data_IF_391381828030
#
_entry.id   IF_391381828030
#
_cell.length_a   1.000
_cell.length_b   1.000
_cell.length_c   1.000
_cell.angle_alpha   90.00
_cell.angle_beta   90.00
_cell.angle_gamma   90.00
#
_symmetry.space_group_name_H-M   'P 1'
#
loop_
_entity.id
_entity.type
_entity.pdbx_description
1 polymer ?
#
# COMPACT_ATOMS: atom_id res chain seq x y z
N UNK A 1 50.17 75.26 -1.65
CA UNK A 1 49.65 74.16 -2.72
C UNK A 1 50.27 72.76 -1.79
N UNK A 2 51.54 72.42 -1.86
CA UNK A 2 52.32 71.91 -0.98
C UNK A 2 51.27 70.87 -0.21
N UNK A 3 51.21 71.13 1.00
CA UNK A 3 51.28 71.26 2.25
C UNK A 3 49.44 70.75 2.87
N UNK A 4 48.80 71.40 1.79
CA UNK A 4 47.21 71.42 1.88
C UNK A 4 47.03 70.32 1.12
N UNK A 5 47.30 69.70 -0.28
CA UNK A 5 47.00 68.78 -0.98
C UNK A 5 47.55 67.73 0.13
N UNK A 6 48.97 67.16 0.69
CA UNK A 6 48.77 66.44 1.78
C UNK A 6 47.86 66.31 2.86
N UNK A 7 47.37 67.37 3.08
CA UNK A 7 46.81 67.45 4.35
C UNK A 7 45.22 66.31 4.03
N UNK A 8 44.90 66.88 2.52
CA UNK A 8 43.74 66.31 1.75
C UNK A 8 44.05 64.73 1.39
N UNK A 9 44.87 64.23 0.84
CA UNK A 9 45.52 62.95 0.71
C UNK A 9 45.44 61.87 1.79
N UNK A 10 45.85 62.48 3.28
CA UNK A 10 45.87 61.72 3.69
C UNK A 10 44.48 61.75 4.81
N UNK A 11 43.68 62.46 5.07
CA UNK A 11 41.92 62.24 4.91
C UNK A 11 41.56 61.07 3.84
N UNK A 12 41.82 61.62 3.15
CA UNK A 12 41.20 60.56 2.06
C UNK A 12 41.47 58.77 2.19
N UNK A 13 42.97 58.90 2.40
CA UNK A 13 43.81 57.53 2.99
C UNK A 13 43.12 57.45 4.08
N UNK A 14 42.97 57.86 4.99
CA UNK A 14 42.14 57.58 6.55
C UNK A 14 40.40 57.45 6.61
N UNK A 15 40.09 57.54 5.91
CA UNK A 15 38.57 58.08 5.59
C UNK A 15 38.15 56.39 4.26
N UNK A 16 38.84 56.17 3.71
CA UNK A 16 39.10 54.65 2.66
C UNK A 16 38.78 53.12 3.52
N UNK A 17 39.23 53.00 5.06
CA UNK A 17 38.93 51.89 5.40
C UNK A 17 37.79 51.93 6.46
N UNK A 18 36.87 53.16 6.18
CA UNK A 18 35.46 53.41 7.13
C UNK A 18 34.83 52.93 6.26
N UNK A 19 34.50 53.08 4.84
CA UNK A 19 33.97 52.58 4.12
C UNK A 19 33.29 51.57 3.53
N UNK A 20 34.00 50.48 3.87
CA UNK A 20 34.15 48.84 3.68
C UNK A 20 33.75 48.38 5.09
N UNK A 21 33.80 48.60 5.93
CA UNK A 21 33.37 47.68 7.07
C UNK A 21 32.28 47.92 7.45
N UNK A 22 31.65 48.93 6.80
CA UNK A 22 29.94 48.93 7.16
C UNK A 22 29.14 47.69 6.32
N UNK A 23 29.67 47.69 4.92
CA UNK A 23 28.88 46.59 4.52
C UNK A 23 29.40 45.38 4.06
N UNK A 24 30.03 44.64 5.02
CA UNK A 24 30.55 43.20 5.15
C UNK A 24 29.96 42.91 6.09
N UNK A 25 28.67 42.99 6.31
CA UNK A 25 27.66 42.20 7.40
C UNK A 25 26.55 41.35 6.58
N UNK A 26 27.74 39.84 6.46
CA UNK A 26 26.67 38.52 5.81
C UNK A 26 26.45 37.89 7.09
N UNK A 27 25.37 37.25 7.63
CA UNK A 27 25.13 36.30 8.35
C UNK A 27 24.21 35.40 7.86
N UNK A 28 24.74 33.91 7.81
CA UNK A 28 23.79 32.93 7.54
C UNK A 28 22.96 32.71 8.29
N UNK A 29 22.14 33.24 8.07
CA UNK A 29 20.02 32.42 8.50
C UNK A 29 20.07 31.19 8.30
N UNK A 30 20.49 30.08 9.20
CA UNK A 30 19.97 28.85 8.76
C UNK A 30 18.33 28.71 9.19
N UNK A 31 17.44 28.71 8.39
CA UNK A 31 16.28 27.98 9.14
C UNK A 31 16.18 26.36 8.48
N UNK A 32 16.32 25.41 9.69
CA UNK A 32 15.82 23.84 9.92
C UNK A 32 14.32 24.28 10.26
N UNK A 33 14.42 23.04 9.02
CA UNK A 33 12.43 22.52 9.05
C UNK A 33 12.60 20.70 9.43
N UNK A 34 11.85 20.78 9.64
CA UNK A 34 11.55 19.41 9.91
C UNK A 34 10.32 18.65 9.56
N UNK A 35 10.05 17.90 8.17
CA UNK A 35 9.17 17.81 7.81
C UNK A 35 8.47 16.05 8.01
N UNK A 36 7.38 15.85 9.14
CA UNK A 36 7.05 14.78 9.32
C UNK A 36 6.25 13.84 7.54
N UNK A 37 6.49 12.92 7.38
CA UNK A 37 6.00 12.60 6.56
C UNK A 37 5.04 11.42 7.15
N UNK A 38 3.66 11.55 6.36
CA UNK A 38 2.79 10.24 6.65
C UNK A 38 3.46 8.74 6.92
N UNK A 39 2.76 7.94 7.04
CA UNK A 39 2.73 6.56 7.20
C UNK A 39 2.00 6.40 6.22
N UNK A 40 2.39 4.16 5.63
CA UNK A 40 1.77 3.80 5.22
C UNK A 40 1.62 2.95 5.30
N UNK A 41 0.35 2.04 5.47
CA UNK A 41 0.01 0.52 6.13
C UNK A 41 -1.01 0.40 5.54
N UNK A 42 -1.49 -0.50 4.35
CA UNK A 42 -2.71 -0.86 3.83
C UNK A 42 -2.57 -2.56 3.95
N UNK A 43 -3.49 -3.20 4.64
CA UNK A 43 -3.29 -4.58 5.41
C UNK A 43 -5.00 -5.75 4.83
N UNK A 44 -4.75 -7.02 4.78
CA UNK A 44 -5.78 -7.83 5.33
C UNK A 44 -6.56 -7.58 6.48
N UNK A 45 -7.77 -8.08 6.64
CA UNK A 45 -8.31 -8.44 8.47
C UNK A 45 -9.52 -9.12 7.89
N UNK A 46 -10.02 -9.73 8.85
CA UNK A 46 -11.34 -10.54 8.63
C UNK A 46 -11.25 -11.05 7.61
N UNK A 47 -10.55 -11.66 7.29
CA UNK A 47 -10.82 -13.07 6.46
C UNK A 47 -11.15 -14.73 7.01
N UNK A 48 -12.80 -14.90 5.92
CA UNK A 48 -13.44 -15.45 6.01
C UNK A 48 -14.16 -16.32 5.36
N UNK A 49 -14.65 -17.61 5.25
CA UNK A 49 -15.12 -18.23 4.24
C UNK A 49 -16.91 -17.37 4.29
N UNK A 50 -17.47 -16.90 2.98
CA UNK A 50 -18.83 -16.19 2.98
C UNK A 50 -19.93 -17.82 3.71
N UNK A 51 -19.61 -18.71 4.20
CA UNK A 51 -20.63 -19.58 4.61
C UNK A 51 -20.70 -19.37 6.20
N UNK A 52 -20.88 -18.45 6.96
CA UNK A 52 -20.51 -18.13 8.36
C UNK A 52 -19.82 -19.12 9.29
N UNK A 53 -18.59 -18.77 9.49
CA UNK A 53 -18.09 -19.11 10.68
C UNK A 53 -17.45 -21.01 10.85
N UNK A 54 -17.33 -21.80 9.58
CA UNK A 54 -16.40 -23.04 10.06
C UNK A 54 -15.56 -23.37 8.99
N UNK A 55 -14.86 -24.23 9.13
CA UNK A 55 -14.36 -24.80 7.80
C UNK A 55 -15.33 -25.53 7.62
N UNK A 56 -15.75 -25.38 5.75
CA UNK A 56 -16.76 -26.55 5.82
C UNK A 56 -16.84 -27.71 5.09
N UNK A 57 -16.74 -28.87 5.79
CA UNK A 57 -16.97 -29.88 5.35
C UNK A 57 -18.61 -30.23 4.91
N UNK A 58 -18.84 -29.88 4.09
CA UNK A 58 -20.15 -30.15 3.29
C UNK A 58 -20.13 -30.91 1.96
N UNK A 59 -19.90 -32.09 2.72
CA UNK A 59 -19.46 -33.28 1.95
C UNK A 59 -17.69 -33.75 1.79
N UNK A 60 -17.24 -34.44 1.25
CA UNK A 60 -15.91 -35.09 1.14
C UNK A 60 -14.68 -33.34 0.77
N UNK A 61 -15.38 -32.45 0.13
CA UNK A 61 -14.68 -30.97 0.26
C UNK A 61 -14.15 -30.51 1.28
N UNK A 62 -12.84 -29.68 1.31
CA UNK A 62 -12.53 -28.67 2.58
C UNK A 62 -11.91 -27.66 1.70
N UNK A 63 -12.44 -26.16 2.21
CA UNK A 63 -12.00 -25.06 2.01
C UNK A 63 -11.69 -24.24 3.22
N UNK A 64 -10.44 -23.63 3.05
CA UNK A 64 -9.98 -22.65 4.11
C UNK A 64 -9.67 -21.22 3.21
N UNK A 65 -9.54 -20.09 3.78
CA UNK A 65 -8.63 -18.83 4.05
C UNK A 65 -7.85 -18.81 5.14
N UNK A 66 -6.48 -18.31 4.98
CA UNK A 66 -5.59 -17.52 6.03
C UNK A 66 -5.32 -16.27 5.56
N UNK A 67 -5.05 -15.99 6.70
CA UNK A 67 -3.97 -14.36 6.43
C UNK A 67 -2.79 -15.23 6.67
N UNK A 68 -1.81 -14.34 5.78
CA UNK A 68 -0.40 -14.54 5.99
C UNK A 68 0.15 -14.05 7.00
N UNK A 69 0.60 -14.60 8.23
CA UNK A 69 1.32 -13.79 9.25
C UNK A 69 2.43 -13.09 9.07
N UNK A 70 3.43 -13.87 7.89
CA UNK A 70 4.65 -12.98 7.75
C UNK A 70 4.11 -11.81 6.93
N UNK A 71 3.02 -12.28 6.28
CA UNK A 71 2.83 -10.99 5.28
C UNK A 71 1.33 -10.38 4.97
N UNK A 72 1.07 -9.54 6.19
CA UNK A 72 -0.73 -9.22 6.14
C UNK A 72 -0.87 -8.35 4.99
N UNK A 73 -0.32 -8.56 4.07
CA UNK A 73 -0.95 -8.01 2.31
C UNK A 73 -1.39 -9.17 1.37
N UNK A 74 -1.32 -10.56 2.36
CA UNK A 74 -1.14 -11.99 1.39
C UNK A 74 -2.00 -12.86 2.20
N UNK A 75 -3.46 -12.95 1.31
CA UNK A 75 -4.29 -13.88 1.66
C UNK A 75 -4.37 -14.98 1.02
N UNK A 76 -4.08 -16.45 1.69
CA UNK A 76 -4.16 -17.62 1.16
C UNK A 76 -5.08 -18.34 1.09
N UNK A 77 -5.91 -18.69 -0.25
CA UNK A 77 -6.76 -19.27 -0.17
C UNK A 77 -6.68 -21.37 -0.56
N UNK A 78 -6.95 -22.05 0.13
CA UNK A 78 -6.97 -23.44 -0.23
C UNK A 78 -8.42 -24.14 -0.35
N UNK A 79 -8.22 -25.15 -1.51
CA UNK A 79 -9.86 -25.76 -1.70
C UNK A 79 -8.97 -27.25 -1.74
N UNK A 80 -9.33 -28.66 -1.35
CA UNK A 80 -9.78 -29.68 -1.64
C UNK A 80 -10.37 -30.72 -2.06
N UNK A 81 -10.24 -31.26 -2.58
CA UNK A 81 -11.32 -32.53 -3.47
C UNK A 81 -12.90 -31.47 -4.27
N UNK A 82 -12.66 -30.51 -4.59
CA UNK A 82 -13.39 -29.75 -5.63
C UNK A 82 -13.89 -30.77 -6.39
N UNK A 83 -15.29 -30.26 -6.76
CA UNK A 83 -15.68 -31.05 -7.92
C UNK A 83 -16.82 -30.08 -8.84
N UNK A 84 -16.87 -30.61 -10.40
CA UNK A 84 -17.13 -29.70 -11.07
C UNK A 84 -19.05 -29.07 -10.73
N UNK A 85 -18.61 -27.77 -10.48
CA UNK A 85 -20.14 -26.79 -10.79
C UNK A 85 -19.86 -26.43 -8.78
N UNK A 86 -18.97 -26.99 -8.24
CA UNK A 86 -18.82 -26.40 -6.93
C UNK A 86 -18.27 -25.10 -6.55
N UNK A 87 -19.09 -24.32 -5.81
CA UNK A 87 -18.77 -22.69 -5.48
C UNK A 87 -18.50 -22.37 -3.92
N UNK A 88 -17.53 -21.51 -3.47
CA UNK A 88 -17.75 -21.09 -2.12
C UNK A 88 -17.39 -19.47 -2.79
N UNK A 89 -17.51 -18.55 -1.55
CA UNK A 89 -17.11 -17.34 -1.07
C UNK A 89 -16.25 -16.94 -0.36
N UNK A 90 -15.11 -15.73 -0.40
CA UNK A 90 -14.16 -15.42 0.39
C UNK A 90 -15.01 -14.03 0.91
N UNK A 91 -15.13 -13.61 2.04
CA UNK A 91 -15.54 -12.64 2.43
C UNK A 91 -14.15 -11.93 3.16
N UNK A 92 -13.42 -11.08 3.31
CA UNK A 92 -12.47 -10.00 3.76
C UNK A 92 -12.69 -8.52 3.41
N UNK A 93 -11.39 -7.91 4.67
CA UNK A 93 -11.76 -6.68 4.96
C UNK A 93 -10.39 -5.98 4.49
N UNK A 94 -10.18 -4.72 3.88
CA UNK A 94 -8.88 -4.65 2.98
C UNK A 94 -8.83 -2.95 4.98
N UNK A 95 -7.91 -2.73 5.18
CA UNK A 95 -7.76 -1.57 6.03
C UNK A 95 -6.38 -0.90 5.54
N UNK A 96 -6.89 0.77 5.87
CA UNK A 96 -5.43 0.91 5.79
C UNK A 96 -5.26 2.06 7.29
N UNK A 97 -4.24 1.16 8.10
CA UNK A 97 -3.70 1.65 9.22
C UNK A 97 -3.10 2.63 8.71
N UNK A 98 -2.62 3.08 8.06
CA UNK A 98 -1.48 4.62 7.49
C UNK A 98 -2.25 5.93 7.68
N UNK A 99 -1.45 6.83 8.23
CA UNK A 99 -2.14 8.52 7.87
C UNK A 99 -2.09 9.14 7.01
N UNK A 100 -1.97 8.56 5.26
CA UNK A 100 -2.23 8.95 4.03
C UNK A 100 -3.01 8.12 3.25
N UNK A 101 -3.96 8.64 2.46
CA UNK A 101 -4.86 7.78 1.59
C UNK A 101 -3.88 7.10 0.84
N UNK A 102 -4.54 5.82 0.24
CA UNK A 102 -3.81 4.95 -0.29
C UNK A 102 -4.65 4.10 -2.26
N UNK A 103 -4.34 4.22 -3.10
CA UNK A 103 -5.11 3.40 -4.26
C UNK A 103 -4.43 2.65 -4.11
N UNK A 104 -5.67 1.52 -4.34
CA UNK A 104 -5.78 0.18 -3.85
C UNK A 104 -5.69 -0.71 -5.33
N UNK A 105 -4.88 -1.87 -4.77
CA UNK A 105 -4.73 -2.91 -6.36
C UNK A 105 -4.79 -4.04 -5.47
N UNK A 106 -5.93 -4.76 -5.85
CA UNK A 106 -5.58 -6.58 -5.56
C UNK A 106 -5.42 -7.29 -6.87
N UNK A 107 -4.68 -8.18 -6.66
CA UNK A 107 -4.07 -8.96 -7.97
C UNK A 107 -4.14 -10.54 -7.21
N UNK A 108 -4.72 -11.35 -8.54
CA UNK A 108 -4.71 -12.82 -7.81
C UNK A 108 -3.41 -13.39 -8.35
N UNK A 109 -2.60 -14.59 -7.50
CA UNK A 109 -1.37 -14.79 -8.40
C UNK A 109 -1.98 -16.86 -8.07
N UNK A 110 -0.95 -16.91 -8.58
CA UNK A 110 -0.96 -18.44 -8.94
C UNK A 110 -2.60 -18.70 -9.05
N UNK A 111 -3.32 -18.81 -9.92
CA UNK A 111 -4.96 -18.99 -9.82
C UNK A 111 -4.84 -20.42 -10.61
N UNK A 112 -5.23 -21.29 -10.02
CA UNK A 112 -4.95 -23.05 -10.94
C UNK A 112 -6.81 -23.04 -12.28
N UNK A 113 -5.55 -22.85 -12.85
CA UNK A 113 -6.93 -22.69 -14.30
C UNK A 113 -7.95 -23.81 -13.88
N UNK A 114 -8.15 -24.41 -13.33
CA UNK A 114 -9.70 -25.12 -13.06
C UNK A 114 -10.05 -24.50 -12.49
N UNK A 115 -9.80 -23.50 -11.83
CA UNK A 115 -10.59 -22.29 -10.65
C UNK A 115 -10.80 -21.28 -11.54
N UNK A 116 -11.99 -20.67 -11.53
CA UNK A 116 -12.29 -19.18 -11.94
C UNK A 116 -13.30 -18.58 -10.26
N UNK A 117 -12.32 -17.17 -10.74
CA UNK A 117 -12.02 -16.33 -9.61
C UNK A 117 -13.37 -15.08 -9.85
N UNK A 118 -14.28 -14.89 -9.33
CA UNK A 118 -15.33 -13.74 -9.51
C UNK A 118 -14.98 -12.71 -8.82
N UNK A 119 -14.87 -11.05 -8.57
CA UNK A 119 -15.20 -10.21 -7.85
C UNK A 119 -16.09 -10.08 -7.52
N UNK A 120 -17.32 -10.39 -6.68
CA UNK A 120 -18.97 -10.09 -6.24
C UNK A 120 -19.00 -8.73 -5.47
N UNK A 121 -17.49 -8.15 -4.86
CA UNK A 121 -17.36 -6.66 -4.20
C UNK A 121 -16.13 -6.72 -4.43
N UNK A 122 -15.86 -5.98 -5.60
CA UNK A 122 -14.69 -5.55 -5.25
C UNK A 122 -14.08 -4.29 -4.58
N UNK A 123 -12.21 -4.10 -4.21
CA UNK A 123 -12.12 -2.59 -3.51
C UNK A 123 -12.16 -1.81 -4.18
N UNK A 124 -12.15 -0.74 -3.23
CA UNK A 124 -12.35 0.70 -3.94
C UNK A 124 -11.16 0.93 -4.53
N UNK A 125 -11.38 2.01 -5.25
CA UNK A 125 -9.85 2.42 -6.21
C UNK A 125 -9.39 2.83 -4.81
N UNK A 126 -9.87 3.79 -4.35
CA UNK A 126 -8.88 4.58 -3.26
C UNK A 126 -9.50 4.26 -1.40
N UNK A 127 -8.34 4.18 -1.01
CA UNK A 127 -9.04 3.97 0.89
C UNK A 127 -8.07 4.91 1.53
N UNK A 128 -9.51 5.67 2.37
CA UNK A 128 -8.64 7.11 3.04
C UNK A 128 -8.18 6.56 3.90
N UNK A 129 -7.17 7.31 4.75
CA UNK A 129 -6.60 7.17 6.11
C UNK A 129 -7.15 7.01 7.13
N UNK A 130 -7.13 6.40 8.55
CA UNK A 130 -7.81 6.28 9.57
C UNK A 130 -8.37 5.05 9.77
N UNK A 131 -7.64 4.18 9.76
CA UNK A 131 -8.66 2.87 9.57
C UNK A 131 -9.97 2.47 9.69
N UNK A 132 -10.06 3.03 7.80
CA UNK A 132 -11.29 2.83 7.06
C UNK A 132 -11.42 0.94 6.69
N UNK A 133 -12.08 0.58 7.01
CA UNK A 133 -12.14 -0.49 6.84
C UNK A 133 -13.34 -1.23 5.16
N UNK A 134 -12.54 -1.60 4.61
CA UNK A 134 -13.62 -1.91 3.55
C UNK A 134 -14.03 -3.27 3.04
N UNK A 135 -15.54 -3.80 2.67
CA UNK A 135 -15.15 -5.29 2.72
C UNK A 135 -15.31 -5.53 1.02
N UNK A 136 -14.66 -6.68 1.04
CA UNK A 136 -14.60 -7.30 -0.32
C UNK A 136 -15.04 -8.82 -0.62
N UNK A 137 -15.65 -9.01 -1.60
CA UNK A 137 -16.26 -10.59 -1.63
C UNK A 137 -16.05 -11.10 -3.05
N UNK A 138 -15.23 -12.58 -2.96
CA UNK A 138 -14.68 -13.48 -3.96
C UNK A 138 -15.53 -14.43 -4.07
N UNK A 139 -15.94 -14.51 -5.26
CA UNK A 139 -16.58 -15.95 -5.39
C UNK A 139 -15.39 -16.97 -6.23
N UNK A 140 -15.19 -17.88 -5.96
CA UNK A 140 -14.25 -19.62 -6.56
C UNK A 140 -15.07 -20.33 -6.46
N UNK A 141 -15.02 -21.22 -7.99
CA UNK A 141 -15.85 -21.87 -8.37
C UNK A 141 -15.45 -23.23 -9.47
N UNK A 142 -15.44 -24.24 -9.53
CA UNK A 142 -15.36 -24.97 -10.87
C UNK A 142 -15.85 -24.93 -11.85
N UNK A 143 -15.90 -24.99 -12.73
CA UNK A 143 -16.90 -24.49 -14.31
C UNK A 143 -17.33 -26.36 -13.76
N UNK A 144 -18.91 -26.20 -14.70
CA UNK A 144 -19.01 -27.96 -14.75
C UNK A 144 -18.39 -28.76 -15.52
N UNK A 145 -17.76 -28.14 -16.95
CA UNK A 145 -17.42 -28.58 -17.88
C UNK A 145 -15.91 -29.31 -17.17
N UNK A 146 -15.44 -29.05 -16.48
CA UNK A 146 -13.66 -29.55 -15.90
C UNK A 146 -14.36 -30.91 -15.56
N UNK A 147 -13.65 -31.61 -16.02
CA UNK A 147 -13.52 -33.24 -15.48
C UNK A 147 -13.07 -33.53 -14.59
N UNK A 148 -13.76 -34.45 -13.82
CA UNK A 148 -13.99 -34.74 -11.99
C UNK A 148 -12.80 -35.17 -11.72
N UNK A 149 -12.05 -36.09 -12.56
CA UNK A 149 -10.89 -36.87 -12.13
C UNK A 149 -9.49 -35.39 -12.28
N UNK A 150 -9.47 -34.33 -12.82
CA UNK A 150 -8.71 -33.22 -12.55
C UNK A 150 -9.05 -32.47 -11.11
N UNK A 151 -10.11 -32.60 -10.40
CA UNK A 151 -10.71 -31.88 -9.56
C UNK A 151 -10.72 -32.76 -7.90
N UNK A 152 -11.37 -34.00 -7.91
CA UNK A 152 -11.37 -34.91 -7.46
C UNK A 152 -10.33 -35.12 -6.63
N UNK A 153 -9.86 -35.43 -4.95
CA UNK A 153 -9.11 -35.48 -4.44
C UNK A 153 -7.70 -34.88 -4.53
N UNK A 154 -7.81 -33.75 -5.15
CA UNK A 154 -7.01 -32.58 -5.97
C UNK A 154 -6.99 -31.71 -4.33
N UNK A 155 -5.91 -30.85 -4.27
CA UNK A 155 -5.52 -29.57 -3.68
C UNK A 155 -4.76 -28.70 -4.45
N UNK A 156 -5.83 -27.51 -4.48
CA UNK A 156 -5.23 -26.20 -5.46
C UNK A 156 -5.11 -25.34 -4.26
N UNK A 157 -4.36 -24.49 -4.51
CA UNK A 157 -4.40 -23.22 -3.53
C UNK A 157 -3.60 -21.87 -4.70
N UNK A 158 -3.75 -20.68 -4.28
CA UNK A 158 -3.79 -19.39 -4.77
C UNK A 158 -3.56 -18.19 -3.90
N UNK A 159 -2.93 -17.24 -4.24
CA UNK A 159 -2.95 -16.28 -3.28
C UNK A 159 -3.49 -14.61 -3.51
N UNK A 160 -4.10 -14.02 -3.05
CA UNK A 160 -4.90 -12.71 -3.28
C UNK A 160 -3.98 -11.85 -2.16
N UNK A 161 -3.60 -10.66 -3.49
CA UNK A 161 -2.61 -10.09 -2.54
C UNK A 161 -3.06 -8.72 -3.02
N UNK A 162 -2.77 -7.62 -1.88
CA UNK A 162 -3.30 -6.31 -1.77
C UNK A 162 -2.11 -5.12 -1.66
N UNK A 163 -1.72 -4.73 -2.94
CA UNK A 163 -0.78 -3.35 -3.32
C UNK A 163 -1.62 -2.26 -3.06
N UNK A 164 -0.87 -1.16 -2.21
CA UNK A 164 -1.47 0.12 -1.99
C UNK A 164 -0.28 0.93 -2.35
N UNK A 165 -0.56 2.17 -3.12
CA UNK A 165 0.30 3.03 -3.73
C UNK A 165 -0.39 4.34 -2.85
N UNK A 166 0.59 5.48 -2.68
CA UNK A 166 0.32 6.85 -2.56
C UNK A 166 -0.58 7.38 -3.54
N UNK A 167 -1.80 8.18 -2.72
CA UNK A 167 -2.66 8.87 -3.53
C UNK A 167 -1.96 9.73 -4.97
N UNK A 168 -0.65 10.68 -4.30
CA UNK A 168 -0.15 11.81 -5.37
C UNK A 168 1.33 11.61 -5.88
N UNK A 169 1.59 9.71 -6.27
CA UNK A 169 2.04 9.61 -7.24
C UNK A 169 1.33 9.04 -7.85
N UNK A 170 1.81 9.41 -9.40
CA UNK A 170 1.57 8.70 -11.13
C UNK A 170 2.28 7.63 -11.26
N UNK A 171 1.72 6.29 -11.93
CA UNK A 171 2.20 5.57 -11.95
C UNK A 171 3.16 5.44 -13.76
#
# INVERSE_FOLDING_TARGET
MKRSLFLVVAALVCLSPTGIAYAAWSENITIEGYVTAGSFDIKWSDAQLDRAGEPQFEGDYVATVTLNDNDENKLVYTVINAYPGWESGIRCKVTNAGSIPAKLKVDLVDVPGVLDVEFLREAPATLDARTITEEIVIKVSVPEEVDAEFVQAQQYQFMITITGTQFNIED
#
